data_IF_110412719565
#
_entry.id   IF_110412719565
#
_cell.length_a   1.000
_cell.length_b   1.000
_cell.length_c   1.000
_cell.angle_alpha   90.00
_cell.angle_beta   90.00
_cell.angle_gamma   90.00
#
_symmetry.space_group_name_H-M   'P 1'
#
loop_
_entity.id
_entity.type
_entity.pdbx_description
1 polymer ?
#
# COMPACT_ATOMS: atom_id res chain seq x y z
N UNK A 1 45.02 32.69 -7.25
CA UNK A 1 45.24 33.71 -8.71
C UNK A 1 46.17 33.80 -9.18
N UNK A 2 46.62 33.11 -10.07
CA UNK A 2 47.33 32.76 -10.74
C UNK A 2 47.29 33.68 -12.06
N UNK A 3 47.88 34.97 -11.70
CA UNK A 3 48.26 35.44 -13.60
C UNK A 3 49.00 35.07 -14.27
N UNK A 4 48.49 34.56 -15.48
CA UNK A 4 49.19 34.08 -16.61
C UNK A 4 48.85 34.27 -17.60
N UNK A 5 49.18 35.28 -18.51
CA UNK A 5 49.26 35.48 -20.36
C UNK A 5 47.98 35.87 -21.02
N UNK A 6 47.71 36.98 -21.39
CA UNK A 6 46.85 37.07 -22.14
C UNK A 6 46.13 38.41 -21.56
N UNK A 7 46.49 39.68 -21.12
CA UNK A 7 45.97 41.05 -20.43
C UNK A 7 44.49 41.40 -21.41
N UNK A 8 44.59 40.76 -22.70
CA UNK A 8 43.33 41.32 -23.22
C UNK A 8 42.15 40.56 -23.33
N UNK A 9 42.19 39.53 -22.82
CA UNK A 9 40.99 38.45 -22.82
C UNK A 9 40.05 38.42 -21.19
N UNK A 10 41.37 38.92 -20.48
CA UNK A 10 40.54 38.36 -18.60
C UNK A 10 39.70 39.45 -18.33
N UNK A 11 39.45 40.86 -19.11
CA UNK A 11 38.36 41.67 -19.29
C UNK A 11 37.01 41.39 -20.27
N UNK A 12 37.28 40.15 -21.02
CA UNK A 12 35.75 40.25 -22.26
C UNK A 12 34.86 39.70 -21.24
N UNK A 13 35.09 38.69 -20.25
CA UNK A 13 33.95 38.14 -19.50
C UNK A 13 34.32 38.16 -18.22
N UNK A 14 33.13 38.59 -17.01
CA UNK A 14 33.54 38.49 -15.67
C UNK A 14 32.34 37.27 -15.28
N UNK A 15 32.87 36.37 -14.09
CA UNK A 15 32.08 35.82 -13.84
C UNK A 15 31.62 36.08 -12.47
N UNK A 16 30.26 36.13 -11.39
CA UNK A 16 29.82 36.51 -10.38
C UNK A 16 29.06 35.35 -10.10
N UNK A 17 29.44 35.36 -8.43
CA UNK A 17 29.15 34.26 -7.42
C UNK A 17 28.82 32.85 -7.97
N UNK A 18 29.88 31.92 -9.49
CA UNK A 18 29.85 31.11 -9.74
C UNK A 18 28.53 31.19 -10.93
N UNK A 19 27.49 32.21 -10.85
CA UNK A 19 26.30 31.77 -11.14
C UNK A 19 25.73 32.48 -12.62
N UNK A 20 26.51 33.80 -12.76
CA UNK A 20 25.89 34.41 -14.05
C UNK A 20 27.78 34.92 -14.90
N UNK A 21 27.59 35.08 -15.66
CA UNK A 21 28.64 36.17 -16.85
C UNK A 21 27.92 37.08 -17.17
N UNK A 22 29.04 38.02 -17.14
CA UNK A 22 28.75 39.44 -17.90
C UNK A 22 29.97 39.77 -18.50
N UNK A 23 29.36 39.88 -19.87
CA UNK A 23 29.99 40.17 -21.16
C UNK A 23 30.44 41.46 -21.55
N UNK A 24 31.73 41.88 -21.73
CA UNK A 24 31.93 43.54 -22.26
C UNK A 24 32.32 43.55 -23.49
N UNK A 25 32.42 42.69 -24.56
CA UNK A 25 32.25 42.45 -25.93
C UNK A 25 31.63 42.34 -26.47
N UNK A 26 31.97 43.47 -27.81
CA UNK A 26 30.14 44.01 -28.43
C UNK A 26 29.77 42.89 -29.20
N UNK A 27 30.96 42.16 -29.79
CA UNK A 27 30.54 41.16 -30.72
C UNK A 27 29.73 39.62 -30.40
N UNK A 28 29.89 39.51 -28.66
CA UNK A 28 28.88 39.19 -28.25
C UNK A 28 27.54 38.79 -27.88
N UNK A 29 26.81 37.51 -27.90
CA UNK A 29 25.58 37.70 -28.16
C UNK A 29 24.90 37.98 -26.60
N UNK A 30 25.89 37.84 -25.65
CA UNK A 30 25.14 38.41 -24.06
C UNK A 30 26.08 39.78 -23.34
N UNK A 31 26.61 40.81 -24.90
CA UNK A 31 27.25 41.84 -24.71
C UNK A 31 26.12 42.87 -23.67
N UNK A 32 26.84 43.39 -22.36
CA UNK A 32 25.93 44.21 -21.59
C UNK A 32 24.70 43.35 -20.98
N UNK A 33 24.76 42.43 -20.69
CA UNK A 33 24.04 41.58 -19.73
C UNK A 33 24.05 40.77 -19.11
N UNK A 34 23.87 40.59 -17.36
CA UNK A 34 24.34 39.82 -16.63
C UNK A 34 23.23 38.44 -17.06
N UNK A 35 23.83 37.25 -17.28
CA UNK A 35 23.41 36.10 -17.81
C UNK A 35 23.31 34.96 -16.73
N UNK A 36 22.44 34.08 -16.77
CA UNK A 36 22.99 32.71 -16.48
C UNK A 36 23.38 31.70 -17.18
N UNK A 37 23.73 30.48 -17.16
CA UNK A 37 24.59 29.85 -18.02
C UNK A 37 23.60 29.25 -19.00
N UNK A 38 22.21 28.76 -19.21
CA UNK A 38 21.29 28.55 -19.09
C UNK A 38 20.86 29.69 -20.28
N UNK A 39 21.21 30.57 -20.62
CA UNK A 39 20.89 31.92 -21.25
C UNK A 39 22.39 31.82 -22.26
N UNK A 40 23.19 31.97 -21.69
CA UNK A 40 24.81 32.32 -22.43
C UNK A 40 24.64 30.84 -23.22
N UNK A 41 24.60 29.75 -22.86
CA UNK A 41 24.40 28.82 -24.14
C UNK A 41 23.37 29.17 -25.14
N UNK A 42 22.06 29.61 -24.79
CA UNK A 42 20.96 29.81 -25.66
C UNK A 42 21.66 30.30 -26.75
N UNK A 43 21.82 31.57 -26.23
CA UNK A 43 22.32 32.93 -27.39
C UNK A 43 23.44 32.24 -27.94
N UNK A 44 24.62 31.83 -27.54
CA UNK A 44 25.64 31.39 -28.47
C UNK A 44 25.13 30.26 -29.70
N UNK A 45 24.36 29.16 -29.14
CA UNK A 45 23.85 28.46 -29.80
C UNK A 45 22.64 28.37 -30.40
N UNK A 46 21.67 29.21 -30.32
CA UNK A 46 20.16 29.27 -31.12
C UNK A 46 20.04 30.26 -31.16
N UNK A 47 20.42 31.99 -30.70
CA UNK A 47 19.96 33.10 -30.89
C UNK A 47 19.94 33.31 -31.97
N UNK A 48 20.38 33.12 -33.11
CA UNK A 48 20.04 33.26 -34.18
C UNK A 48 18.18 32.67 -34.95
N UNK A 49 17.92 32.31 -34.36
CA UNK A 49 16.50 31.58 -34.17
C UNK A 49 15.33 32.92 -33.97
N UNK A 50 16.00 33.77 -33.02
CA UNK A 50 15.57 34.83 -32.70
C UNK A 50 15.21 36.03 -33.66
N UNK A 51 15.94 35.75 -34.64
CA UNK A 51 15.58 36.96 -35.49
C UNK A 51 14.69 37.50 -36.40
N UNK A 52 13.44 36.39 -36.07
CA UNK A 52 12.21 36.55 -36.75
C UNK A 52 10.99 37.08 -35.40
N UNK A 53 11.65 36.80 -34.24
CA UNK A 53 10.79 37.01 -32.84
C UNK A 53 10.28 38.94 -33.21
N UNK A 54 9.47 38.82 -32.72
CA UNK A 54 8.72 40.68 -32.44
C UNK A 54 9.72 41.41 -31.31
N UNK A 55 10.02 42.35 -31.55
CA UNK A 55 10.75 43.37 -30.25
C UNK A 55 10.29 43.31 -29.13
N UNK A 56 10.35 43.05 -27.85
CA UNK A 56 9.70 42.62 -26.44
C UNK A 56 9.00 41.46 -26.12
N UNK A 57 8.99 40.27 -26.89
CA UNK A 57 8.89 39.11 -27.03
C UNK A 57 9.39 38.46 -26.11
N UNK A 58 8.61 37.91 -24.82
CA UNK A 58 8.90 37.16 -23.59
C UNK A 58 10.34 36.17 -23.45
N UNK A 59 11.22 36.37 -22.85
CA UNK A 59 12.56 35.33 -23.26
C UNK A 59 11.85 34.03 -23.42
N UNK A 60 11.13 33.39 -22.49
CA UNK A 60 10.52 31.99 -22.39
C UNK A 60 9.58 31.58 -23.93
N UNK A 61 9.21 32.92 -24.67
CA UNK A 61 8.59 32.45 -25.62
C UNK A 61 9.23 32.55 -26.90
N UNK A 62 10.59 32.58 -26.67
CA UNK A 62 11.61 32.96 -27.87
C UNK A 62 11.73 31.40 -28.73
N UNK A 63 11.91 31.17 -30.01
CA UNK A 63 12.48 30.03 -30.53
C UNK A 63 13.68 29.59 -30.07
N UNK A 64 14.70 30.59 -29.45
CA UNK A 64 15.91 29.89 -29.04
C UNK A 64 15.76 28.94 -27.71
N UNK A 65 14.72 29.70 -27.06
CA UNK A 65 14.79 29.46 -25.57
C UNK A 65 13.93 27.98 -25.70
N UNK A 66 12.87 27.32 -26.72
CA UNK A 66 12.32 26.17 -27.00
C UNK A 66 13.79 25.25 -27.37
N UNK A 67 14.25 26.08 -28.36
CA UNK A 67 15.15 24.89 -28.81
C UNK A 67 16.54 24.36 -27.66
N UNK A 68 16.75 25.67 -26.62
CA UNK A 68 17.83 25.42 -25.18
C UNK A 68 17.33 24.22 -24.67
N UNK A 69 15.81 24.23 -24.38
CA UNK A 69 14.74 23.54 -23.80
C UNK A 69 15.01 22.31 -24.15
N UNK A 70 14.88 21.46 -25.57
CA UNK A 70 15.01 21.22 -26.05
C UNK A 70 16.16 19.84 -26.28
N UNK A 71 17.72 21.01 -26.29
CA UNK A 71 19.06 21.02 -25.95
C UNK A 71 19.20 20.54 -24.54
N UNK A 72 19.07 21.19 -23.72
CA UNK A 72 19.30 20.86 -21.84
C UNK A 72 18.86 19.27 -21.64
N UNK A 73 17.13 19.72 -22.12
CA UNK A 73 16.47 17.74 -21.84
C UNK A 73 16.95 16.74 -22.70
N UNK A 74 18.08 16.70 -23.92
CA UNK A 74 18.59 15.80 -24.56
C UNK A 74 19.76 14.85 -23.60
N UNK A 75 20.14 15.94 -22.73
CA UNK A 75 21.40 15.54 -21.76
C UNK A 75 20.88 14.62 -20.77
N UNK A 76 21.80 13.29 -20.50
CA UNK A 76 21.06 12.65 -19.48
C UNK A 76 21.45 12.92 -17.94
N UNK A 77 22.69 13.60 -18.02
CA UNK A 77 22.79 14.35 -16.49
C UNK A 77 22.12 15.32 -16.13
N UNK A 78 21.76 16.11 -17.37
CA UNK A 78 20.75 17.21 -16.90
C UNK A 78 19.21 16.35 -16.45
N UNK A 79 18.96 15.71 -17.08
CA UNK A 79 17.61 14.82 -16.55
C UNK A 79 17.47 14.48 -15.30
N UNK A 80 18.93 13.90 -14.96
CA UNK A 80 19.12 13.05 -13.69
C UNK A 80 18.86 14.19 -12.65
N UNK A 81 20.11 14.93 -12.82
CA UNK A 81 19.77 16.31 -12.01
C UNK A 81 18.22 16.99 -11.61
N UNK A 82 17.60 16.84 -12.60
CA UNK A 82 16.03 18.02 -12.30
C UNK A 82 15.18 17.07 -11.91
N UNK A 83 15.74 15.30 -11.81
CA UNK A 83 14.01 14.47 -11.57
C UNK A 83 14.92 13.91 -10.04
N UNK A 84 16.04 14.39 -9.71
CA UNK A 84 16.54 14.22 -8.32
C UNK A 84 15.99 15.75 -7.55
N UNK A 85 16.26 16.83 -7.92
CA UNK A 85 15.96 18.13 -7.17
C UNK A 85 14.26 18.04 -7.18
N UNK A 86 13.67 17.49 -8.35
CA UNK A 86 12.00 17.08 -7.71
C UNK A 86 11.59 16.57 -6.49
N UNK A 87 12.75 15.51 -6.62
CA UNK A 87 12.72 14.23 -5.30
C UNK A 87 12.57 14.89 -4.15
N UNK A 88 14.20 15.95 -4.09
CA UNK A 88 14.26 16.02 -2.69
C UNK A 88 13.26 17.44 -2.23
N UNK A 89 12.84 18.07 -3.13
CA UNK A 89 11.67 18.99 -2.63
C UNK A 89 10.93 18.38 -1.96
N UNK A 90 10.83 17.44 -2.82
CA UNK A 90 9.02 16.64 -2.17
C UNK A 90 9.09 15.93 -1.19
N UNK A 91 10.22 14.95 -0.93
CA UNK A 91 10.78 14.51 0.07
C UNK A 91 11.39 14.91 1.49
N UNK A 92 11.37 16.31 1.55
CA UNK A 92 11.45 17.45 2.66
C UNK A 92 10.03 18.45 2.65
N UNK A 93 9.01 17.81 1.79
CA UNK A 93 7.65 18.30 2.88
C UNK A 93 7.17 17.17 3.25
N UNK A 94 7.56 15.93 2.92
CA UNK A 94 6.98 14.10 3.67
C UNK A 94 7.75 14.03 4.80
N UNK A 95 9.28 14.31 5.31
CA UNK A 95 10.38 14.26 6.21
C UNK A 95 10.08 12.20 6.40
N UNK A 96 10.77 11.92 4.48
CA UNK A 96 11.42 10.89 4.52
C UNK A 96 12.81 10.83 3.91
N UNK A 97 13.70 10.01 4.47
CA UNK A 97 15.01 10.18 3.47
C UNK A 97 15.17 8.79 2.48
N UNK A 98 15.12 9.50 1.22
CA UNK A 98 15.18 8.90 -0.10
C UNK A 98 16.77 7.84 0.08
N UNK A 99 16.65 6.28 -0.38
CA UNK A 99 16.89 5.33 -1.06
C UNK A 99 17.96 6.43 -2.19
N UNK A 100 19.06 6.76 -2.00
CA UNK A 100 19.57 7.13 -3.76
C UNK A 100 20.03 6.46 -4.80
N UNK A 101 19.86 5.54 -4.37
CA UNK A 101 20.29 4.33 -5.63
C UNK A 101 18.74 3.61 -6.68
N UNK A 102 17.80 4.02 -5.71
CA UNK A 102 16.36 3.25 -6.48
C UNK A 102 16.35 4.35 -7.54
N UNK A 103 16.53 5.53 -7.11
CA UNK A 103 15.49 7.00 -7.82
C UNK A 103 16.26 7.09 -9.33
N UNK A 104 17.29 6.37 -9.56
CA UNK A 104 18.53 6.31 -10.82
C UNK A 104 17.90 4.88 -11.44
N UNK A 105 16.93 4.01 -11.04
CA UNK A 105 16.17 3.29 -11.66
C UNK A 105 14.87 3.71 -12.51
N UNK A 106 14.60 4.90 -12.27
CA UNK A 106 13.16 5.42 -12.46
C UNK A 106 13.19 5.47 -14.35
N UNK A 107 12.74 5.48 -15.32
CA UNK A 107 12.45 5.66 -16.62
C UNK A 107 11.88 7.09 -16.44
N UNK A 108 12.86 8.03 -17.17
CA UNK A 108 12.30 9.52 -17.27
C UNK A 108 12.32 9.19 -18.65
N UNK A 109 11.11 10.45 -19.33
CA UNK A 109 11.00 10.86 -20.57
C UNK A 109 12.29 11.97 -21.07
N UNK A 110 12.01 12.58 -22.36
CA UNK A 110 12.60 13.42 -23.38
C UNK A 110 12.90 14.56 -22.13
N UNK A 111 12.40 15.07 -21.26
CA UNK A 111 11.78 15.60 -20.55
C UNK A 111 12.45 16.08 -19.16
N UNK A 112 12.93 14.34 -18.52
CA UNK A 112 13.23 14.63 -17.33
C UNK A 112 11.98 14.44 -16.21
N UNK A 113 10.87 13.79 -17.04
CA UNK A 113 9.95 13.86 -16.14
C UNK A 113 10.24 12.21 -15.90
N UNK A 114 9.52 12.11 -14.62
CA UNK A 114 9.30 10.43 -14.56
C UNK A 114 8.17 10.06 -15.42
N UNK A 115 8.66 8.95 -15.91
CA UNK A 115 6.94 8.40 -17.32
C UNK A 115 6.52 7.42 -16.14
N UNK A 116 4.73 7.45 -16.52
CA UNK A 116 3.75 6.89 -16.51
C UNK A 116 3.65 5.83 -16.48
N UNK A 117 4.55 4.86 -15.84
CA UNK A 117 4.81 3.45 -16.57
C UNK A 117 4.74 2.58 -14.74
N UNK A 118 3.75 1.33 -15.32
CA UNK A 118 3.32 0.48 -14.10
C UNK A 118 5.03 -0.29 -13.52
N UNK A 119 5.97 -0.01 -14.37
CA UNK A 119 7.44 -0.17 -13.45
C UNK A 119 7.83 0.84 -12.63
N UNK A 120 7.52 1.84 -13.36
CA UNK A 120 8.11 3.23 -12.31
C UNK A 120 7.14 3.24 -10.90
N UNK A 121 6.27 2.69 -10.93
CA UNK A 121 5.08 2.72 -9.99
C UNK A 121 5.48 2.16 -8.88
N UNK A 122 5.33 0.69 -9.15
CA UNK A 122 6.00 -0.60 -8.94
C UNK A 122 7.18 -0.16 -7.91
N UNK A 123 8.41 0.46 -8.69
CA UNK A 123 9.50 0.86 -7.96
C UNK A 123 9.34 1.80 -6.81
N UNK A 124 8.84 2.81 -7.17
CA UNK A 124 7.94 3.95 -6.23
C UNK A 124 7.48 3.23 -4.64
N UNK A 125 6.81 2.34 -5.58
CA UNK A 125 5.58 2.09 -3.76
C UNK A 125 6.11 0.99 -3.27
N UNK A 126 7.84 0.44 -4.03
CA UNK A 126 8.48 -0.51 -3.27
C UNK A 126 9.54 0.13 -2.60
N UNK A 127 10.10 1.42 -2.79
CA UNK A 127 11.33 2.12 -2.05
C UNK A 127 10.93 3.14 -0.79
N UNK A 128 9.71 4.19 -1.45
CA UNK A 128 10.04 4.64 -1.16
C UNK A 128 8.87 4.67 0.42
N UNK A 129 9.43 5.13 1.83
CA UNK A 129 9.58 5.35 3.17
C UNK A 129 7.74 5.22 3.85
N UNK A 130 6.99 5.90 2.65
CA UNK A 130 5.81 6.65 3.07
C UNK A 130 4.81 5.39 2.52
N UNK A 131 5.34 4.60 1.97
CA UNK A 131 4.48 3.14 1.61
C UNK A 131 4.75 1.99 1.80
N UNK A 132 5.73 1.92 2.93
CA UNK A 132 6.54 0.85 3.81
C UNK A 132 5.32 0.08 4.38
N UNK A 133 4.22 0.68 5.19
CA UNK A 133 3.22 0.27 6.49
C UNK A 133 1.80 -0.15 5.35
N UNK A 134 2.06 0.07 3.79
CA UNK A 134 0.89 -0.84 3.34
C UNK A 134 1.38 -1.90 2.76
N UNK A 135 0.69 -3.21 3.39
CA UNK A 135 0.71 -4.37 3.53
C UNK A 135 0.32 -5.45 2.52
N UNK A 136 -0.12 -6.56 1.99
CA UNK A 136 -1.35 -7.44 1.98
C UNK A 136 -1.23 -8.48 2.98
N UNK A 137 -2.73 -8.03 3.69
CA UNK A 137 -3.38 -9.08 4.74
C UNK A 137 -3.78 -10.40 4.09
N UNK A 138 -2.80 -11.37 4.43
CA UNK A 138 -3.33 -12.94 4.31
C UNK A 138 -4.27 -13.06 4.53
N UNK A 139 -4.84 -12.68 5.40
CA UNK A 139 -5.97 -13.71 6.62
C UNK A 139 -7.46 -13.17 5.84
N UNK A 140 -7.78 -11.02 5.58
CA UNK A 140 -8.71 -10.87 4.92
C UNK A 140 -8.49 -10.62 3.28
N UNK A 141 -7.36 -10.98 3.00
CA UNK A 141 -7.34 -11.54 1.47
C UNK A 141 -7.56 -9.98 0.59
N UNK A 142 -6.75 -9.07 1.24
CA UNK A 142 -7.00 -7.74 0.96
C UNK A 142 -5.65 -6.72 1.38
N UNK A 143 -5.61 -5.41 1.11
CA UNK A 143 -4.22 -4.58 1.67
C UNK A 143 -5.21 -4.10 2.88
N UNK A 144 -3.90 -4.09 3.25
CA UNK A 144 -3.97 -3.63 4.33
C UNK A 144 -2.89 -2.57 5.26
N UNK A 145 -3.50 -1.56 5.91
CA UNK A 145 -2.27 -0.54 6.98
C UNK A 145 -1.75 -1.07 8.47
N UNK A 146 -0.42 -1.25 8.40
CA UNK A 146 -0.11 -1.65 9.59
C UNK A 146 0.45 -0.37 10.36
N UNK A 147 0.57 0.90 10.07
CA UNK A 147 1.54 1.81 10.68
C UNK A 147 1.07 3.39 9.96
N UNK A 148 1.99 4.21 10.11
CA UNK A 148 1.63 5.89 9.71
C UNK A 148 1.77 5.52 8.10
N UNK A 149 1.09 6.65 7.79
CA UNK A 149 0.70 7.27 6.50
C UNK A 149 1.00 8.52 6.39
N UNK A 150 1.15 9.25 5.18
CA UNK A 150 1.41 10.33 4.85
C UNK A 150 0.99 11.58 4.79
N UNK A 151 -0.71 11.28 5.18
CA UNK A 151 -1.47 11.42 5.28
C UNK A 151 -2.51 11.28 5.81
N UNK A 152 -3.51 12.09 6.89
CA UNK A 152 -4.81 11.29 7.89
C UNK A 152 -5.59 10.40 7.41
N UNK A 153 -5.49 9.10 8.06
CA UNK A 153 -6.25 8.21 7.74
C UNK A 153 -7.56 8.42 8.66
N UNK A 154 -8.96 8.55 7.97
CA UNK A 154 -10.31 8.29 8.59
C UNK A 154 -10.39 7.08 9.20
N UNK A 155 -10.43 6.06 8.65
CA UNK A 155 -10.43 4.60 9.26
C UNK A 155 -9.69 3.77 9.33
N UNK A 156 -9.25 3.09 10.10
CA UNK A 156 -8.33 2.02 9.95
C UNK A 156 -8.16 0.83 9.03
N UNK A 157 -7.05 0.24 8.54
CA UNK A 157 -6.64 -0.51 7.08
C UNK A 157 -6.98 0.13 5.72
N UNK A 158 -6.94 -0.12 5.18
CA UNK A 158 -6.83 0.67 3.85
C UNK A 158 -8.51 0.53 2.88
N UNK A 159 -8.75 1.81 2.87
CA UNK A 159 -9.83 2.56 1.98
C UNK A 159 -10.16 3.33 1.06
N UNK A 160 -11.00 3.65 0.40
CA UNK A 160 -11.20 4.60 -0.49
C UNK A 160 -10.55 5.85 -0.55
N UNK A 161 -10.62 6.14 0.22
CA UNK A 161 -9.97 7.47 0.75
C UNK A 161 -8.27 7.62 0.49
N UNK A 162 -7.88 6.48 1.10
CA UNK A 162 -6.47 6.75 1.18
C UNK A 162 -6.11 6.06 0.18
N UNK A 163 -6.63 5.62 -0.84
CA UNK A 163 -6.37 4.99 -2.12
C UNK A 163 -6.60 6.80 -3.13
N UNK A 164 -7.51 7.29 -2.53
CA UNK A 164 -7.73 8.81 -3.45
C UNK A 164 -6.58 9.86 -2.91
N UNK A 165 -5.96 9.66 -1.36
CA UNK A 165 -4.78 10.34 -0.85
C UNK A 165 -3.68 9.73 -1.70
N UNK A 166 -3.32 8.73 -1.75
CA UNK A 166 -2.46 8.19 -2.64
C UNK A 166 -1.66 8.68 -3.90
N UNK A 167 -2.73 8.93 -4.55
CA UNK A 167 -2.64 9.47 -6.10
C UNK A 167 -2.56 10.98 -6.06
N UNK A 168 -3.11 11.66 -5.18
CA UNK A 168 -2.65 12.74 -4.75
C UNK A 168 -1.25 12.94 -4.30
N UNK A 169 -0.55 12.16 -3.75
CA UNK A 169 0.53 11.94 -3.21
C UNK A 169 1.86 11.86 -4.36
N UNK A 170 1.27 10.61 -4.86
CA UNK A 170 2.09 10.61 -6.84
C UNK A 170 1.66 11.37 -7.40
N UNK A 171 0.95 12.47 -7.55
CA UNK A 171 0.75 13.21 -8.28
C UNK A 171 2.20 14.81 -7.78
N UNK A 172 2.29 14.72 -6.91
CA UNK A 172 2.81 15.88 -6.09
C UNK A 172 3.80 15.46 -5.87
N UNK A 173 4.75 14.61 -5.41
CA UNK A 173 5.86 13.95 -5.03
C UNK A 173 6.67 13.74 -6.11
N UNK A 174 5.94 12.94 -7.49
CA UNK A 174 6.56 12.10 -8.70
C UNK A 174 6.00 12.72 -9.94
N UNK A 175 4.51 13.37 -10.09
CA UNK A 175 4.51 13.94 -10.96
C UNK A 175 3.60 12.96 -12.25
N UNK A 176 3.39 11.92 -11.70
CA UNK A 176 3.25 10.45 -12.23
C UNK A 176 1.52 10.55 -12.04
N UNK A 177 0.33 10.62 -12.89
CA UNK A 177 -0.99 10.41 -12.41
C UNK A 177 -1.88 9.12 -13.56
N UNK A 178 -1.99 8.11 -12.84
CA UNK A 178 -2.55 7.27 -13.66
C UNK A 178 -2.66 5.94 -12.49
N UNK A 179 -4.71 6.20 -12.43
CA UNK A 179 -5.27 5.56 -11.21
C UNK A 179 -5.60 4.10 -11.53
N UNK A 180 -5.60 3.56 -12.89
CA UNK A 180 -5.48 2.65 -13.05
C UNK A 180 -4.07 1.46 -12.54
N UNK A 181 -3.00 2.00 -13.13
CA UNK A 181 -1.83 1.70 -12.73
C UNK A 181 -0.89 1.80 -11.50
N UNK A 182 -1.62 2.80 -10.80
CA UNK A 182 -1.64 2.43 -9.33
C UNK A 182 -1.87 1.60 -8.73
N UNK A 183 -3.01 1.13 -9.03
CA UNK A 183 -4.15 0.09 -8.29
C UNK A 183 -3.29 -1.27 -8.28
N UNK A 184 -3.20 -1.20 -10.24
CA UNK A 184 -2.26 -2.15 -9.99
C UNK A 184 -0.94 -2.98 -9.28
N UNK A 185 -0.28 -1.40 -9.73
CA UNK A 185 1.20 -1.66 -8.96
C UNK A 185 1.15 -1.92 -7.45
N UNK A 186 -0.03 -1.32 -6.85
CA UNK A 186 0.08 -1.03 -5.00
C UNK A 186 -0.24 -2.84 -4.76
N UNK A 187 -1.28 -3.58 -5.47
CA UNK A 187 -1.24 -4.83 -5.29
C UNK A 187 0.01 -5.64 -6.09
N UNK A 188 0.41 -5.34 -6.87
CA UNK A 188 1.45 -6.58 -6.99
C UNK A 188 2.70 -6.19 -6.21
N UNK A 189 2.76 -5.10 -5.25
CA UNK A 189 4.01 -5.39 -4.82
C UNK A 189 3.64 -5.18 -3.43
N UNK A 190 2.54 -5.25 -3.03
CA UNK A 190 2.41 -5.50 -1.12
C UNK A 190 1.84 -7.20 -1.21
N UNK A 191 1.73 -7.98 -2.66
CA UNK A 191 0.95 -9.14 -2.42
C UNK A 191 2.75 -10.12 -2.70
N UNK A 192 3.17 -9.64 -3.30
CA UNK A 192 4.51 -9.84 -3.51
C UNK A 192 5.37 -10.17 -2.34
N UNK A 193 5.79 -8.83 -2.01
CA UNK A 193 6.86 -8.61 -1.36
C UNK A 193 6.60 -8.17 0.49
N UNK A 194 5.25 -7.90 0.90
CA UNK A 194 4.71 -7.24 2.23
C UNK A 194 3.47 -8.09 2.29
N UNK A 195 3.97 -9.38 2.72
CA UNK A 195 2.64 -10.41 2.87
C UNK A 195 2.74 -9.64 5.19
N UNK A 196 1.68 -10.01 5.13
CA UNK A 196 0.97 -10.02 6.89
C UNK A 196 -0.11 -10.55 7.19
N UNK A 197 0.01 -11.51 8.05
CA UNK A 197 -0.94 -12.41 8.72
C UNK A 197 -1.20 -12.13 10.12
N UNK A 198 -2.11 -11.62 10.72
CA UNK A 198 -2.44 -10.64 11.98
C UNK A 198 -2.28 -11.88 12.79
N UNK A 199 -3.16 -13.19 12.81
CA UNK A 199 -3.52 -14.09 13.95
C UNK A 199 -2.22 -14.74 14.24
N UNK A 200 -1.10 -15.18 12.62
CA UNK A 200 0.02 -15.62 12.80
C UNK A 200 0.85 -14.61 13.76
N UNK A 201 1.14 -13.41 13.55
CA UNK A 201 1.63 -12.54 14.27
C UNK A 201 1.30 -12.82 15.44
N UNK A 202 -0.04 -12.59 15.91
CA UNK A 202 -0.26 -12.89 17.27
C UNK A 202 0.12 -13.89 17.75
N UNK A 203 -0.13 -15.18 17.52
CA UNK A 203 0.20 -16.33 18.00
C UNK A 203 1.81 -16.29 18.23
N UNK A 204 2.89 -15.61 17.89
CA UNK A 204 4.11 -15.65 17.60
C UNK A 204 4.81 -15.08 19.18
N UNK A 205 3.49 -14.17 19.36
CA UNK A 205 3.80 -13.03 20.49
C UNK A 205 3.07 -14.19 21.90
N UNK A 206 2.73 -14.64 21.42
CA UNK A 206 2.16 -15.73 22.72
C UNK A 206 3.60 -16.71 23.30
N UNK A 207 3.48 -16.97 24.90
CA UNK A 207 4.84 -17.42 25.50
C UNK A 207 3.26 -18.89 26.60
N UNK A 208 3.56 -19.64 26.26
CA UNK A 208 2.83 -21.17 27.16
C UNK A 208 3.37 -20.77 28.74
N UNK A 209 2.82 -21.00 29.62
CA UNK A 209 3.16 -21.03 30.87
C UNK A 209 3.38 -21.80 31.72
N UNK A 210 3.15 -22.84 30.82
CA UNK A 210 3.08 -24.40 31.35
C UNK A 210 1.96 -25.26 32.28
N UNK A 211 0.94 -24.58 31.70
CA UNK A 211 -0.31 -24.69 32.73
C UNK A 211 -1.33 -25.00 31.57
N UNK A 212 -2.29 -26.36 31.90
CA UNK A 212 -2.91 -26.95 30.59
C UNK A 212 -4.57 -26.45 31.32
N UNK A 213 -4.89 -25.91 30.69
CA UNK A 213 -6.44 -25.10 30.80
C UNK A 213 -7.37 -25.63 29.75
N UNK A 214 -7.03 -25.94 28.41
CA UNK A 214 -7.93 -26.31 27.22
C UNK A 214 -8.78 -26.97 27.72
N UNK A 215 -8.69 -28.40 28.41
CA UNK A 215 -9.78 -29.58 28.43
C UNK A 215 -10.41 -29.39 29.42
N UNK A 216 -10.46 -28.25 30.26
CA UNK A 216 -11.39 -27.51 31.44
C UNK A 216 -12.05 -26.61 31.70
N UNK A 217 -11.86 -25.68 30.00
CA UNK A 217 -12.30 -24.54 29.87
C UNK A 217 -13.75 -24.26 30.59
N UNK A 218 -14.54 -25.18 29.46
CA UNK A 218 -16.23 -25.80 29.78
C UNK A 218 -16.52 -25.46 31.45
N UNK A 219 -15.95 -26.56 31.75
CA UNK A 219 -15.79 -27.30 33.17
C UNK A 219 -15.66 -26.10 34.25
N UNK A 220 -14.77 -25.42 34.33
CA UNK A 220 -14.05 -24.10 34.88
C UNK A 220 -15.30 -23.17 34.98
N UNK A 221 -15.40 -23.07 33.61
CA UNK A 221 -16.26 -21.30 33.32
C UNK A 221 -17.55 -21.53 33.02
N UNK A 222 -17.84 -23.01 32.97
CA UNK A 222 -19.64 -23.06 32.64
C UNK A 222 -20.31 -23.74 33.17
N UNK A 223 -19.14 -24.39 34.34
CA UNK A 223 -19.99 -25.38 34.92
C UNK A 223 -20.61 -27.08 34.53
N UNK A 224 -19.65 -27.21 33.09
CA UNK A 224 -20.42 -27.94 32.29
C UNK A 224 -19.68 -29.43 33.43
N UNK A 225 -20.22 -30.39 32.89
CA UNK A 225 -20.24 -31.76 33.75
C UNK A 225 -18.93 -32.17 32.75
N UNK A 226 -18.11 -32.35 33.98
CA UNK A 226 -17.12 -33.22 33.48
C UNK A 226 -17.22 -34.83 32.73
N UNK A 227 -16.44 -34.73 31.79
CA UNK A 227 -17.06 -35.67 31.11
C UNK A 227 -15.64 -36.05 29.46
N UNK A 228 -14.97 -37.37 29.40
CA UNK A 228 -14.19 -37.29 28.00
C UNK A 228 -15.08 -36.32 27.35
N UNK A 229 -16.04 -36.58 27.24
CA UNK A 229 -16.80 -35.46 25.73
C UNK A 229 -16.64 -34.02 26.10
N UNK A 230 -16.66 -33.64 26.95
CA UNK A 230 -16.94 -32.10 27.39
C UNK A 230 -15.40 -32.02 27.15
N UNK A 231 -14.29 -32.51 27.53
CA UNK A 231 -12.85 -31.92 27.57
C UNK A 231 -12.32 -32.51 25.96
N UNK A 232 -13.15 -33.16 25.11
CA UNK A 232 -12.69 -33.36 23.51
C UNK A 232 -13.16 -32.76 22.73
N UNK A 233 -14.56 -31.90 22.84
CA UNK A 233 -14.93 -31.29 21.93
C UNK A 233 -14.90 -29.35 22.19
N UNK A 234 -13.92 -29.02 23.36
CA UNK A 234 -13.84 -27.81 23.43
C UNK A 234 -12.41 -28.21 22.91
N UNK A 235 -11.56 -29.11 23.00
CA UNK A 235 -9.95 -29.26 22.66
C UNK A 235 -9.92 -29.05 20.99
N UNK A 236 -10.82 -29.90 20.62
CA UNK A 236 -10.97 -30.33 18.97
C UNK A 236 -11.35 -29.17 18.54
N UNK A 237 -11.97 -28.22 19.31
CA UNK A 237 -12.57 -26.80 18.36
C UNK A 237 -11.69 -26.06 18.44
N UNK A 238 -10.80 -25.68 19.73
CA UNK A 238 -9.32 -24.74 19.63
C UNK A 238 -8.59 -24.88 18.80
N UNK A 239 -8.24 -26.48 18.97
CA UNK A 239 -7.05 -27.01 18.04
C UNK A 239 -7.31 -26.69 16.31
N UNK A 240 -8.66 -27.18 16.17
CA UNK A 240 -9.55 -27.10 14.56
C UNK A 240 -8.94 -25.41 14.39
N UNK A 241 -9.54 -23.98 15.23
CA UNK A 241 -9.53 -22.75 15.04
C UNK A 241 -7.69 -22.35 14.56
N UNK A 242 -6.82 -22.83 15.48
CA UNK A 242 -5.65 -23.01 15.37
C UNK A 242 -4.76 -23.21 13.79
N UNK A 243 -5.06 -24.44 13.74
CA UNK A 243 -5.15 -25.33 12.63
C UNK A 243 -5.51 -24.61 11.59
N UNK A 244 -6.91 -24.16 11.16
CA UNK A 244 -7.16 -23.48 9.97
C UNK A 244 -6.41 -21.50 9.75
N UNK A 245 -5.32 -21.56 10.35
CA UNK A 245 -4.64 -20.74 10.42
C UNK A 245 -3.64 -20.71 9.91
N UNK A 246 -3.22 -21.92 10.48
CA UNK A 246 -1.58 -22.60 9.99
C UNK A 246 -2.31 -23.50 8.65
N UNK A 247 -3.13 -24.04 8.44
CA UNK A 247 -3.53 -24.72 7.47
C UNK A 247 -4.90 -24.40 6.95
N UNK A 248 -5.08 -23.26 5.94
CA UNK A 248 -6.40 -22.67 5.82
C UNK A 248 -7.07 -24.20 5.18
N UNK A 249 -8.17 -24.29 5.01
CA UNK A 249 -9.18 -25.23 4.33
C UNK A 249 -8.71 -26.54 5.13
N UNK A 250 -7.98 -26.90 6.23
CA UNK A 250 -8.27 -27.73 6.87
C UNK A 250 -9.65 -28.90 7.38
N UNK A 251 -9.98 -29.60 7.26
CA UNK A 251 -11.23 -29.99 7.57
C UNK A 251 -11.62 -30.16 9.26
N UNK A 252 -12.67 -29.72 8.79
CA UNK A 252 -13.74 -29.43 10.55
C UNK A 252 -15.07 -29.72 10.54
N UNK A 253 -15.43 -30.38 10.41
CA UNK A 253 -17.12 -30.79 9.92
C UNK A 253 -18.56 -30.35 11.45
N UNK A 254 -17.32 -29.61 12.66
CA UNK A 254 -18.02 -30.05 14.16
C UNK A 254 -18.38 -27.89 14.33
N UNK A 255 -19.47 -28.20 14.79
CA UNK A 255 -19.94 -26.33 15.65
C UNK A 255 -19.74 -26.55 17.19
N UNK A 256 -18.81 -25.93 17.64
CA UNK A 256 -19.24 -26.56 19.32
C UNK A 256 -20.09 -25.22 19.39
N UNK A 257 -21.56 -25.75 20.00
CA UNK A 257 -22.82 -25.34 20.54
C UNK A 257 -22.97 -24.80 21.91
N UNK A 258 -22.93 -23.74 22.29
CA UNK A 258 -22.98 -23.90 24.03
C UNK A 258 -24.39 -23.80 23.90
N UNK A 259 -24.97 -24.44 24.80
CA UNK A 259 -26.51 -24.33 25.16
C UNK A 259 -26.35 -24.10 26.55
N UNK A 260 -27.23 -23.12 27.43
CA UNK A 260 -27.76 -22.67 28.64
C UNK A 260 -28.34 -21.72 28.88
N UNK A 261 -28.67 -21.10 30.52
CA UNK A 261 -29.36 -20.10 30.41
C UNK A 261 -28.47 -19.09 29.68
N UNK A 262 -29.85 -17.91 29.54
CA UNK A 262 -29.44 -16.16 28.84
C UNK A 262 -28.56 -15.85 29.98
N UNK A 263 -27.75 -14.90 29.71
CA UNK A 263 -26.60 -14.30 30.41
C UNK A 263 -25.48 -14.91 31.05
N UNK A 264 -25.25 -16.19 30.95
CA UNK A 264 -23.71 -16.66 31.42
C UNK A 264 -23.08 -16.67 30.38
N UNK A 265 -23.04 -15.62 29.39
CA UNK A 265 -21.47 -15.25 28.89
C UNK A 265 -21.34 -15.73 27.76
N UNK A 266 -21.84 -16.89 27.30
CA UNK A 266 -21.66 -18.01 26.13
C UNK A 266 -20.85 -17.13 24.87
N UNK A 267 -21.68 -16.15 24.19
CA UNK A 267 -21.32 -15.07 23.13
C UNK A 267 -19.78 -14.79 23.58
N UNK A 268 -19.83 -13.53 24.79
CA UNK A 268 -18.55 -12.95 25.76
C UNK A 268 -17.66 -14.21 25.53
N UNK A 269 -17.49 -15.26 25.98
CA UNK A 269 -16.54 -16.09 25.54
C UNK A 269 -16.12 -16.72 24.34
N UNK A 270 -16.99 -16.51 23.35
CA UNK A 270 -15.88 -16.73 22.22
C UNK A 270 -15.70 -15.63 21.61
N UNK A 271 -15.99 -13.95 21.61
CA UNK A 271 -15.51 -12.88 21.45
C UNK A 271 -14.06 -12.72 22.20
N UNK A 272 -14.18 -13.46 23.63
CA UNK A 272 -12.71 -13.24 24.03
C UNK A 272 -11.69 -13.75 23.42
N UNK A 273 -12.07 -15.38 22.72
CA UNK A 273 -11.10 -16.02 22.63
C UNK A 273 -10.82 -15.25 21.21
N UNK A 274 -12.05 -14.87 19.82
CA UNK A 274 -11.79 -14.38 18.68
C UNK A 274 -11.16 -12.67 18.90
N UNK A 275 -11.20 -12.57 19.92
CA UNK A 275 -10.75 -10.81 20.02
C UNK A 275 -11.47 -9.99 18.55
N UNK A 276 -10.50 -9.10 18.11
CA UNK A 276 -11.07 -8.04 16.86
C UNK A 276 -11.07 -9.18 15.81
N UNK A 277 -10.88 -10.59 15.84
CA UNK A 277 -11.35 -11.11 14.84
C UNK A 277 -12.88 -12.08 15.04
N UNK A 278 -13.20 -11.60 16.16
CA UNK A 278 -14.49 -12.34 16.34
C UNK A 278 -15.89 -11.58 15.63
N UNK A 279 -16.76 -12.45 15.45
CA UNK A 279 -17.81 -12.28 14.82
C UNK A 279 -19.12 -12.77 15.18
N UNK A 280 -20.37 -12.12 15.26
CA UNK A 280 -21.76 -12.32 15.51
C UNK A 280 -22.35 -12.60 14.24
N UNK A 281 -22.29 -12.04 13.27
CA UNK A 281 -23.03 -11.12 12.29
C UNK A 281 -23.32 -12.41 11.02
N UNK A 282 -23.00 -14.15 11.79
CA UNK A 282 -23.34 -15.09 10.85
C UNK A 282 -24.61 -15.22 11.06
N UNK A 283 -25.99 -15.29 9.64
CA UNK A 283 -26.87 -15.91 9.81
C UNK A 283 -27.28 -17.37 9.31
N UNK A 284 -28.17 -18.15 9.58
CA UNK A 284 -28.43 -19.31 8.98
C UNK A 284 -28.85 -19.04 7.26
N UNK A 285 -29.68 -17.57 7.33
CA UNK A 285 -30.45 -17.00 6.19
C UNK A 285 -28.85 -17.02 5.38
N UNK A 286 -28.05 -15.90 5.53
CA UNK A 286 -26.69 -15.91 4.76
C UNK A 286 -26.23 -17.21 4.38
N UNK A 287 -25.94 -18.52 4.43
CA UNK A 287 -25.40 -20.17 3.92
C UNK A 287 -25.84 -20.25 2.83
N UNK A 288 -27.06 -19.64 2.46
CA UNK A 288 -27.86 -20.04 1.01
C UNK A 288 -26.90 -19.59 0.09
N UNK A 289 -26.29 -18.22 0.21
CA UNK A 289 -25.78 -17.52 -1.18
C UNK A 289 -24.39 -17.33 -0.57
N UNK A 290 -23.87 -16.20 -1.40
CA UNK A 290 -22.29 -15.78 -1.07
C UNK A 290 -21.93 -14.85 0.04
N UNK A 291 -23.11 -14.45 0.64
CA UNK A 291 -23.12 -13.48 1.52
C UNK A 291 -22.76 -14.25 2.95
N UNK A 292 -22.55 -15.57 2.60
CA UNK A 292 -21.93 -16.03 4.33
C UNK A 292 -20.24 -16.43 3.86
N UNK A 293 -20.11 -16.38 2.86
CA UNK A 293 -18.51 -16.61 2.60
C UNK A 293 -17.94 -15.53 2.16
N UNK A 294 -18.33 -14.24 1.86
CA UNK A 294 -17.69 -12.65 2.53
C UNK A 294 -17.54 -12.51 4.08
N UNK A 295 -19.32 -12.96 4.59
CA UNK A 295 -18.46 -12.45 5.76
C UNK A 295 -17.54 -13.75 6.60
N UNK A 296 -16.97 -14.70 5.90
CA UNK A 296 -16.08 -15.30 6.98
C UNK A 296 -14.11 -14.58 6.82
N UNK A 297 -14.63 -14.21 5.57
CA UNK A 297 -13.20 -13.06 5.47
C UNK A 297 -13.15 -12.04 6.91
N UNK A 298 -11.71 -12.56 7.15
CA UNK A 298 -11.12 -11.73 8.28
C UNK A 298 -11.57 -11.86 9.16
N UNK A 299 -12.58 -12.99 9.42
CA UNK A 299 -13.23 -13.49 10.86
C UNK A 299 -12.49 -14.54 11.36
N UNK A 300 -12.23 -14.78 12.09
CA UNK A 300 -11.62 -16.03 12.91
C UNK A 300 -12.57 -17.05 13.89
N UNK A 301 -13.24 -16.14 14.62
CA UNK A 301 -14.23 -17.59 15.15
C UNK A 301 -15.83 -16.67 14.97
N UNK A 302 -16.60 -17.19 14.48
CA UNK A 302 -17.93 -16.68 13.67
C UNK A 302 -18.63 -17.43 14.45
N UNK A 303 -19.61 -16.50 15.41
CA UNK A 303 -20.59 -17.28 15.99
C UNK A 303 -21.95 -17.09 15.28
N UNK A 304 -22.67 -18.07 15.30
CA UNK A 304 -24.16 -18.35 14.97
C UNK A 304 -25.36 -18.17 16.28
N UNK A 305 -25.73 -16.63 16.37
CA UNK A 305 -26.61 -16.80 17.29
C UNK A 305 -28.04 -17.18 17.20
N UNK A 306 -28.38 -17.73 18.70
CA UNK A 306 -30.37 -18.28 18.36
C UNK A 306 -30.19 -19.83 17.79
N UNK A 307 -29.47 -20.42 18.21
CA UNK A 307 -29.34 -22.06 17.35
C UNK A 307 -30.50 -22.99 17.94
N UNK A 308 -31.04 -22.20 19.13
CA UNK A 308 -32.63 -22.86 19.89
C UNK A 308 -33.47 -22.44 18.74
N UNK A 309 -34.11 -23.74 18.54
CA UNK A 309 -35.37 -23.88 17.86
C UNK A 309 -35.30 -23.85 16.21
N UNK A 310 -33.97 -24.38 15.65
CA UNK A 310 -33.58 -23.83 14.09
C UNK A 310 -34.36 -25.72 13.88
N UNK A 311 -35.16 -25.09 12.61
CA UNK A 311 -36.21 -26.33 11.92
C UNK A 311 -35.33 -27.22 10.96
N UNK A 312 -35.70 -28.38 10.61
CA UNK A 312 -34.56 -29.81 10.24
C UNK A 312 -34.13 -29.08 9.21
N UNK A 313 -35.07 -28.35 8.00
CA UNK A 313 -34.35 -27.82 6.66
C UNK A 313 -33.63 -27.02 6.92
N UNK A 314 -33.31 -26.07 7.82
CA UNK A 314 -31.89 -25.47 8.39
C UNK A 314 -30.85 -25.73 9.13
N UNK A 315 -31.27 -27.04 9.16
CA UNK A 315 -29.73 -27.91 10.21
C UNK A 315 -29.29 -28.39 8.84
N UNK A 316 -30.47 -29.02 7.39
CA UNK A 316 -29.03 -29.28 6.54
C UNK A 316 -28.57 -27.78 5.63
N UNK A 317 -28.88 -27.02 5.72
CA UNK A 317 -27.92 -25.69 5.33
C UNK A 317 -26.74 -25.52 6.14
N UNK A 318 -26.97 -25.49 7.19
CA UNK A 318 -25.84 -25.08 8.49
C UNK A 318 -24.83 -26.74 8.35
N UNK A 319 -25.34 -27.96 7.94
CA UNK A 319 -24.41 -28.99 7.82
C UNK A 319 -23.81 -28.82 6.64
N UNK A 320 -24.70 -28.19 5.07
CA UNK A 320 -23.68 -28.10 3.76
C UNK A 320 -23.06 -27.19 4.07
N UNK A 321 -23.18 -25.80 4.77
CA UNK A 321 -22.25 -24.59 4.73
C UNK A 321 -21.00 -24.86 5.15
N UNK A 322 -21.20 -25.64 6.65
CA UNK A 322 -20.19 -26.15 7.95
C UNK A 322 -18.87 -26.94 7.41
N UNK A 323 -19.40 -27.88 6.59
CA UNK A 323 -18.61 -28.99 5.81
C UNK A 323 -17.61 -28.69 4.75
N UNK A 324 -17.98 -27.18 4.35
CA UNK A 324 -17.00 -26.81 3.43
C UNK A 324 -15.72 -26.36 3.81
N UNK A 325 -14.45 -26.65 2.97
CA UNK A 325 -13.27 -26.44 3.14
C UNK A 325 -12.82 -25.25 2.52
N UNK A 326 -13.33 -24.66 1.33
CA UNK A 326 -12.91 -23.43 0.90
C UNK A 326 -14.73 -22.85 0.17
N UNK A 327 -14.80 -22.09 0.22
CA UNK A 327 -15.79 -20.84 -0.41
C UNK A 327 -15.22 -20.19 -2.03
N UNK A 328 -15.63 -20.72 -2.92
CA UNK A 328 -15.78 -20.26 -4.10
C UNK A 328 -16.32 -18.50 -4.48
N UNK A 329 -16.22 -17.76 -5.04
CA UNK A 329 -16.57 -16.23 -4.85
C UNK A 329 -15.65 -15.55 -5.84
N UNK A 330 -16.50 -14.28 -6.42
CA UNK A 330 -15.50 -13.14 -6.45
C UNK A 330 -16.08 -12.21 -5.88
N UNK A 331 -14.63 -11.41 -4.88
CA UNK A 331 -14.70 -10.35 -4.43
C UNK A 331 -15.10 -9.41 -4.30
N UNK A 332 -16.15 -8.31 -3.72
CA UNK A 332 -15.86 -6.74 -4.64
C UNK A 332 -14.69 -6.34 -5.16
N UNK A 333 -15.20 -5.94 -6.56
CA UNK A 333 -14.09 -5.32 -7.26
C UNK A 333 -13.04 -6.30 -8.19
N UNK A 334 -13.21 -7.77 -7.29
CA UNK A 334 -12.35 -8.61 -8.30
C UNK A 334 -12.59 -9.14 -9.50
N UNK A 335 -11.92 -9.36 -10.70
CA UNK A 335 -12.09 -9.69 -11.87
C UNK A 335 -12.49 -10.97 -11.77
N UNK A 336 -11.29 -12.06 -11.17
CA UNK A 336 -12.08 -13.44 -10.87
C UNK A 336 -12.95 -14.16 -9.99
N UNK A 337 -13.18 -15.31 -10.35
CA UNK A 337 -13.92 -16.08 -8.98
C UNK A 337 -12.62 -17.17 -8.49
N UNK A 338 -12.46 -16.76 -7.36
CA UNK A 338 -11.35 -17.46 -6.55
C UNK A 338 -11.90 -18.33 -5.25
N UNK A 339 -10.30 -19.33 -5.40
CA UNK A 339 -10.94 -19.81 -4.05
C UNK A 339 -10.22 -19.11 -3.07
N UNK A 340 -11.26 -19.36 -1.54
CA UNK A 340 -10.96 -19.08 -0.39
C UNK A 340 -10.98 -20.11 0.96
N UNK A 341 -9.70 -20.71 0.90
CA UNK A 341 -9.64 -22.05 1.76
C UNK A 341 -10.20 -21.19 2.94
N UNK A 342 -11.21 -22.01 4.18
CA UNK A 342 -11.04 -21.55 5.17
C UNK A 342 -10.53 -21.05 6.44
N UNK A 343 -9.93 -20.11 6.84
CA UNK A 343 -9.43 -19.63 7.78
C UNK A 343 -10.12 -19.81 9.55
N UNK A 344 -10.84 -19.91 9.49
CA UNK A 344 -12.04 -19.63 10.56
C UNK A 344 -12.93 -20.81 11.20
N UNK A 345 -13.51 -20.88 12.38
CA UNK A 345 -14.40 -21.48 13.10
C UNK A 345 -15.98 -21.12 13.27
N UNK A 346 -16.57 -22.21 13.03
CA UNK A 346 -18.00 -21.61 13.20
C UNK A 346 -18.23 -22.20 15.23
N UNK A 347 -19.02 -21.20 15.57
CA UNK A 347 -19.85 -21.42 16.82
C UNK A 347 -20.95 -21.48 16.56
N UNK A 348 -21.75 -21.71 18.01
CA UNK A 348 -22.98 -21.36 17.68
C UNK A 348 -23.43 -21.24 19.86
N UNK A 349 -24.39 -20.21 20.60
CA UNK A 349 -24.99 -19.75 21.32
C UNK A 349 -26.62 -20.15 21.14
#
# INVERSE_FOLDING_TARGET
PEMSRGLGDVYKRQVYDDLFVYSHHATDPCCGKLMNAFDVVRLHKFGDKDARAAEGTEPGKLPSFKAMQDFASADEEVKNTLARERQELAVQEFSAEPDEDWQNKLALDRRGNIKDTLQNIALIIRNDENFKHIVYNEFKDTIDVIGPLPWKQVKPGWNDSDLANAKVYFERVYGIWSPTKFKDALLAVVSSDRLYHPIKDYFATLHWDGQERIDTLLIDYFGAKDSPYTRAVIRKTLVAAVARIYKPGVKFDSILVLNGPQGMGKSTFFAILGKQWFSDSLSISDMRDKTAAEKLLGNWILEISEMNGIRKTEVEVVKSFVTRQDDKFRQAYGVNVESHPRKCIIVGS
#
